data_IF_314543210235
#
_entry.id   IF_314543210235
#
_cell.length_a   1.000
_cell.length_b   1.000
_cell.length_c   1.000
_cell.angle_alpha   90.00
_cell.angle_beta   90.00
_cell.angle_gamma   90.00
#
_symmetry.space_group_name_H-M   'P 1'
#
loop_
_entity.id
_entity.type
_entity.pdbx_description
1 polymer ?
#
# COMPACT_ATOMS: atom_id res chain seq x y z
N UNK A 1 0.45 35.39 70.63
CA UNK A 1 0.26 35.31 69.26
C UNK A 1 0.20 34.46 68.09
N UNK A 2 -1.38 34.04 67.61
CA UNK A 2 -1.36 32.81 66.87
C UNK A 2 -0.54 33.17 65.13
N UNK A 3 0.05 32.09 64.99
CA UNK A 3 0.32 32.10 63.55
C UNK A 3 0.85 30.56 62.98
N UNK A 4 0.14 29.30 63.60
CA UNK A 4 -0.44 28.31 62.21
C UNK A 4 0.20 27.86 61.25
N UNK A 5 0.18 26.94 61.08
CA UNK A 5 0.93 25.22 60.15
C UNK A 5 0.56 25.65 58.53
N UNK A 6 1.47 25.47 57.46
CA UNK A 6 0.93 25.29 56.31
C UNK A 6 1.83 24.21 55.90
N UNK A 7 1.01 22.71 55.88
CA UNK A 7 1.14 21.29 55.26
C UNK A 7 0.75 22.19 53.98
N UNK A 8 1.62 22.04 52.98
CA UNK A 8 1.00 21.84 51.45
C UNK A 8 2.89 22.01 50.77
N UNK A 9 3.12 21.03 50.00
CA UNK A 9 1.95 20.39 49.15
C UNK A 9 2.97 18.70 49.11
N UNK A 10 2.58 17.73 48.58
CA UNK A 10 3.00 16.35 47.51
C UNK A 10 2.84 16.05 46.60
N UNK A 11 1.66 17.23 46.11
CA UNK A 11 0.30 16.79 45.23
C UNK A 11 1.18 17.21 43.83
N UNK A 12 2.13 17.90 43.66
CA UNK A 12 2.59 18.03 42.36
C UNK A 12 3.47 16.79 41.68
N UNK A 13 4.29 15.82 42.24
CA UNK A 13 4.53 14.97 42.21
C UNK A 13 4.11 13.45 41.23
N UNK A 14 2.86 13.33 41.93
CA UNK A 14 1.66 11.85 41.37
C UNK A 14 1.06 12.38 40.74
N UNK A 15 0.79 13.80 39.98
CA UNK A 15 -0.03 13.89 38.55
C UNK A 15 1.43 14.32 37.74
N UNK A 16 2.09 14.27 37.89
CA UNK A 16 3.17 14.28 37.01
C UNK A 16 3.69 12.64 35.99
N UNK A 17 3.72 12.28 37.26
CA UNK A 17 4.06 10.86 37.39
C UNK A 17 2.82 10.25 35.94
N UNK A 18 1.42 10.50 36.85
CA UNK A 18 0.17 9.92 36.04
C UNK A 18 0.38 10.30 34.39
N UNK A 19 0.56 11.71 34.23
CA UNK A 19 0.37 12.10 32.93
C UNK A 19 1.65 11.16 32.26
N UNK A 20 2.98 11.07 32.39
CA UNK A 20 3.61 10.56 31.52
C UNK A 20 3.60 8.59 31.13
N UNK A 21 2.16 8.57 32.60
CA UNK A 21 2.24 7.18 31.78
C UNK A 21 0.67 6.68 31.19
N UNK A 22 -0.14 7.81 30.83
CA UNK A 22 -1.00 8.36 29.95
C UNK A 22 -0.44 8.05 28.31
N UNK A 23 0.72 8.71 28.26
CA UNK A 23 1.66 8.64 26.61
C UNK A 23 1.70 7.67 26.30
N UNK A 24 1.97 6.06 26.82
CA UNK A 24 1.86 4.87 26.24
C UNK A 24 0.61 4.43 25.84
N UNK A 25 0.12 5.50 25.29
CA UNK A 25 -1.34 5.34 24.19
C UNK A 25 -0.62 4.72 23.26
N UNK A 26 -1.01 3.79 23.11
CA UNK A 26 -1.46 2.23 22.19
C UNK A 26 -0.63 3.25 20.68
N UNK A 27 0.86 2.99 20.17
CA UNK A 27 1.38 3.24 19.10
C UNK A 27 0.48 2.57 17.89
N UNK A 28 -0.62 3.39 17.55
CA UNK A 28 -1.28 2.82 16.37
C UNK A 28 -0.83 2.17 15.45
N UNK A 29 0.22 2.33 14.85
CA UNK A 29 1.49 2.39 13.87
C UNK A 29 2.01 1.04 13.91
N UNK A 30 1.32 0.18 12.29
CA UNK A 30 1.76 -1.34 12.04
C UNK A 30 3.53 -1.39 12.79
N UNK A 31 4.09 -2.73 13.43
CA UNK A 31 5.04 -2.99 13.19
C UNK A 31 5.94 -4.13 12.36
N UNK A 32 4.69 -4.59 11.89
CA UNK A 32 4.99 -5.19 10.51
C UNK A 32 3.67 -4.84 9.31
N UNK A 33 4.43 -4.33 8.02
CA UNK A 33 3.61 -4.06 6.99
C UNK A 33 3.58 -4.82 5.56
N UNK A 34 2.68 -5.81 5.16
CA UNK A 34 2.43 -6.47 4.31
C UNK A 34 2.04 -5.47 3.07
N UNK A 35 3.13 -5.76 1.66
CA UNK A 35 2.41 -4.72 0.55
C UNK A 35 2.19 -5.52 -0.46
N UNK A 36 1.29 -5.81 -1.05
CA UNK A 36 1.05 -6.04 -2.11
C UNK A 36 1.25 -5.10 -3.74
N UNK A 37 1.69 -5.24 -4.19
CA UNK A 37 2.16 -4.24 -5.11
C UNK A 37 1.80 -4.92 -6.99
N UNK A 38 1.04 -4.87 -7.45
CA UNK A 38 0.34 -5.38 -8.83
C UNK A 38 0.17 -4.79 -10.24
N UNK A 39 -0.57 -4.98 -11.22
CA UNK A 39 -0.93 -4.03 -12.15
C UNK A 39 -2.21 -5.04 -12.27
N UNK A 40 -3.31 -4.22 -12.59
CA UNK A 40 -4.56 -4.54 -13.27
C UNK A 40 -4.32 -5.84 -14.35
N UNK A 41 -5.28 -6.22 -14.57
CA UNK A 41 -4.94 -7.82 -15.36
C UNK A 41 -5.48 -7.34 -16.97
N UNK A 42 -5.89 -6.17 -17.05
CA UNK A 42 -5.89 -5.43 -18.48
C UNK A 42 -4.89 -4.77 -18.92
N UNK A 43 -3.92 -4.53 -17.65
CA UNK A 43 -2.81 -3.93 -17.79
C UNK A 43 -1.72 -4.91 -17.23
N UNK A 44 -1.26 -5.40 -18.19
CA UNK A 44 0.02 -6.16 -18.13
C UNK A 44 1.18 -5.23 -18.25
N UNK A 45 2.03 -5.41 -17.15
CA UNK A 45 3.07 -4.43 -16.85
C UNK A 45 4.71 -5.30 -16.54
N UNK A 46 5.61 -4.09 -16.91
CA UNK A 46 6.53 -4.48 -15.94
C UNK A 46 6.68 -3.65 -14.77
N UNK A 47 6.71 -4.44 -13.23
CA UNK A 47 6.53 -3.36 -12.00
C UNK A 47 8.23 -2.88 -11.62
N UNK A 48 8.51 -1.55 -10.96
CA UNK A 48 8.87 -0.87 -9.96
C UNK A 48 8.58 -0.36 -8.94
N UNK A 49 9.61 -0.51 -7.62
CA UNK A 49 8.69 0.43 -6.48
C UNK A 49 9.65 0.56 -5.76
N UNK A 50 9.46 1.55 -5.25
CA UNK A 50 10.28 1.66 -3.84
C UNK A 50 9.69 2.70 -2.52
N UNK A 51 9.78 2.17 -1.44
CA UNK A 51 9.33 2.68 -0.10
C UNK A 51 10.45 3.44 0.68
N UNK A 52 9.86 4.71 0.45
CA UNK A 52 10.88 5.39 1.68
C UNK A 52 12.12 5.57 1.17
N UNK A 53 12.45 6.20 -0.06
CA UNK A 53 13.67 5.55 -0.78
C UNK A 53 14.18 4.23 -0.93
N UNK A 54 13.91 2.97 -0.43
CA UNK A 54 14.58 2.10 -0.77
C UNK A 54 13.93 1.27 -1.06
N UNK A 55 13.87 0.72 -2.27
CA UNK A 55 13.76 0.08 -3.21
C UNK A 55 13.04 -1.81 -3.23
N UNK A 56 11.98 -1.59 -3.01
CA UNK A 56 11.32 -2.82 -2.79
C UNK A 56 10.56 -3.71 -4.17
N UNK A 57 10.84 -3.15 -5.32
CA UNK A 57 10.79 -3.47 -5.92
C UNK A 57 11.62 -3.71 -6.82
N UNK A 58 12.77 -4.11 -7.64
CA UNK A 58 13.86 -3.74 -8.44
C UNK A 58 12.56 -3.97 -9.84
N UNK A 59 12.33 -5.34 -10.22
CA UNK A 59 11.82 -5.67 -11.48
C UNK A 59 10.60 -6.82 -11.21
N UNK A 60 9.75 -6.86 -11.74
CA UNK A 60 8.64 -7.72 -11.89
C UNK A 60 7.28 -7.73 -12.68
N UNK A 61 7.29 -9.01 -13.52
CA UNK A 61 6.19 -8.43 -14.09
C UNK A 61 4.89 -8.97 -13.58
N UNK A 62 5.29 -9.96 -11.94
CA UNK A 62 3.86 -10.36 -11.42
C UNK A 62 3.71 -8.98 -10.34
N UNK A 63 4.57 -8.47 -10.33
CA UNK A 63 4.41 -7.60 -9.04
C UNK A 63 4.89 -8.07 -7.73
N UNK A 64 4.88 -7.79 -6.54
CA UNK A 64 5.06 -8.31 -5.19
C UNK A 64 3.80 -7.97 -4.58
N UNK A 65 3.46 -9.71 -4.15
CA UNK A 65 2.83 -9.81 -3.37
C UNK A 65 3.68 -10.62 -2.02
N UNK A 66 4.34 -9.67 -0.99
CA UNK A 66 5.00 -10.01 0.13
C UNK A 66 4.64 -10.47 0.97
N UNK A 67 3.78 -11.52 1.23
CA UNK A 67 3.44 -12.45 2.15
C UNK A 67 4.56 -12.36 3.56
N UNK A 68 5.67 -12.04 3.91
CA UNK A 68 6.81 -11.79 4.74
C UNK A 68 6.46 -10.36 4.76
N UNK A 69 6.20 -9.98 5.69
CA UNK A 69 6.02 -8.63 7.08
C UNK A 69 7.54 -7.46 6.55
N UNK A 70 7.37 -6.76 5.93
CA UNK A 70 8.73 -5.96 6.08
C UNK A 70 8.37 -5.00 7.22
N UNK A 71 9.53 -5.41 8.23
CA UNK A 71 9.62 -4.44 9.17
C UNK A 71 9.20 -2.79 8.94
N UNK A 72 8.56 -2.27 9.42
CA UNK A 72 8.38 -0.57 9.97
C UNK A 72 9.44 -0.42 9.99
N UNK A 73 10.34 0.09 8.84
CA UNK A 73 11.81 0.37 9.16
C UNK A 73 11.71 1.76 9.88
N UNK A 74 10.75 2.42 10.18
CA UNK A 74 11.50 3.81 10.97
C UNK A 74 10.67 4.47 12.02
N UNK A 75 11.35 4.20 13.40
CA UNK A 75 11.35 5.46 14.30
C UNK A 75 10.66 6.50 13.93
N UNK A 76 11.04 7.42 12.91
CA UNK A 76 11.67 8.28 12.49
C UNK A 76 10.27 8.85 11.42
N UNK A 77 8.98 8.32 11.32
CA UNK A 77 7.85 8.90 10.27
C UNK A 77 6.92 8.02 10.36
N UNK A 78 5.62 8.76 11.00
CA UNK A 78 4.13 8.17 10.67
C UNK A 78 4.05 7.85 8.86
N UNK A 79 4.55 8.42 8.32
CA UNK A 79 4.59 8.46 6.62
C UNK A 79 4.86 7.66 5.99
N UNK A 80 4.09 6.46 5.00
CA UNK A 80 4.86 5.54 3.67
C UNK A 80 4.57 6.23 2.43
N UNK A 81 5.78 6.45 2.00
CA UNK A 81 6.19 7.21 0.89
C UNK A 81 6.25 6.22 -0.25
N UNK A 82 5.81 5.61 -1.12
CA UNK A 82 5.62 4.53 -2.23
C UNK A 82 6.00 5.81 -3.65
N UNK A 83 7.29 5.02 -3.86
CA UNK A 83 7.38 5.50 -5.62
C UNK A 83 6.95 4.14 -6.64
N UNK A 84 6.04 4.37 -7.35
CA UNK A 84 5.86 3.40 -8.01
C UNK A 84 5.98 3.39 -9.52
N UNK A 85 6.57 2.98 -10.18
CA UNK A 85 6.79 2.89 -12.00
C UNK A 85 6.50 1.45 -12.55
N UNK A 86 5.81 1.84 -13.50
CA UNK A 86 5.70 0.79 -14.37
C UNK A 86 5.31 1.11 -15.87
N UNK A 87 5.69 -0.15 -16.61
CA UNK A 87 5.74 -0.03 -18.16
C UNK A 87 4.72 -1.15 -18.78
N UNK A 88 3.58 -0.30 -18.99
CA UNK A 88 1.96 -1.08 -19.52
C UNK A 88 3.10 -1.94 -21.11
N UNK A 89 2.58 -2.72 -20.79
CA UNK A 89 3.51 -3.16 -22.09
C UNK A 89 2.13 -3.51 -23.39
N UNK A 90 1.20 -3.13 -23.02
CA UNK A 90 0.13 -2.95 -24.60
C UNK A 90 0.42 -1.88 -25.27
N UNK A 91 0.42 -0.69 -24.36
CA UNK A 91 0.27 1.05 -24.88
C UNK A 91 1.94 0.81 -24.78
N UNK A 92 3.02 0.28 -24.50
CA UNK A 92 4.34 0.68 -24.74
C UNK A 92 4.62 2.01 -24.25
N UNK A 93 4.02 2.06 -22.65
CA UNK A 93 4.28 3.12 -22.12
C UNK A 93 4.49 3.43 -20.50
N UNK A 94 5.59 4.19 -20.45
CA UNK A 94 5.75 3.78 -19.15
C UNK A 94 5.59 4.69 -17.96
N UNK A 95 4.70 4.54 -17.00
CA UNK A 95 4.32 5.80 -15.84
C UNK A 95 4.92 5.52 -14.09
N UNK A 96 5.08 6.83 -13.74
CA UNK A 96 5.22 7.12 -12.51
C UNK A 96 4.10 7.72 -11.62
N UNK A 97 4.05 7.36 -10.38
CA UNK A 97 3.37 7.90 -9.47
C UNK A 97 3.82 8.30 -7.82
N UNK A 98 3.72 9.21 -7.30
CA UNK A 98 4.40 9.02 -5.89
C UNK A 98 2.46 8.92 -4.96
N UNK A 99 2.89 8.27 -4.02
CA UNK A 99 1.85 8.25 -3.26
C UNK A 99 2.28 8.68 -1.81
N UNK A 100 1.98 8.77 -0.75
CA UNK A 100 1.91 9.09 0.69
C UNK A 100 0.52 8.74 1.39
N UNK A 101 0.93 7.58 2.18
CA UNK A 101 0.11 7.19 3.45
C UNK A 101 0.48 7.22 4.21
N UNK A 102 -0.26 7.95 5.46
CA UNK A 102 0.04 7.76 7.16
C UNK A 102 -0.41 6.27 7.72
N UNK A 103 0.78 6.07 8.31
CA UNK A 103 0.49 4.41 8.96
C UNK A 103 -0.78 4.45 9.81
N UNK A 104 -1.13 4.97 10.30
CA UNK A 104 -2.54 5.17 11.04
C UNK A 104 -3.74 5.56 10.59
N UNK A 105 -4.05 5.26 8.95
CA UNK A 105 -4.65 4.94 7.70
C UNK A 105 -4.79 3.72 7.69
N UNK A 106 -3.95 2.96 7.64
CA UNK A 106 -3.91 1.59 7.85
C UNK A 106 -4.28 0.86 8.86
N UNK A 107 -5.41 -0.55 8.52
CA UNK A 107 -6.01 -1.36 8.85
C UNK A 107 -5.07 -2.13 9.69
N UNK A 108 -5.02 -2.19 11.10
CA UNK A 108 -4.32 -3.10 12.07
C UNK A 108 -5.10 -4.14 12.23
N UNK A 109 -4.24 -5.73 12.03
CA UNK A 109 -4.90 -6.45 12.50
C UNK A 109 -4.51 -7.26 14.42
N UNK A 110 -4.95 -6.81 14.78
CA UNK A 110 -5.28 -6.41 16.70
C UNK A 110 -4.15 -8.29 17.11
N UNK A 111 -5.11 -9.24 16.69
CA UNK A 111 -4.16 -10.82 17.11
C UNK A 111 -2.30 -10.54 16.65
N UNK A 112 -2.20 -10.14 15.72
CA UNK A 112 -1.10 -10.02 15.15
C UNK A 112 -0.33 -8.25 15.37
N UNK A 113 0.13 -8.06 16.61
CA UNK A 113 0.28 -6.86 16.76
C UNK A 113 1.12 -6.02 15.99
N UNK A 114 0.42 -5.40 15.69
CA UNK A 114 1.09 -4.21 14.75
C UNK A 114 0.79 -4.58 12.72
N UNK A 115 0.65 -5.59 12.57
CA UNK A 115 0.30 -6.31 10.99
C UNK A 115 -0.67 -5.40 10.61
N UNK A 116 -0.40 -4.77 9.85
CA UNK A 116 -0.92 -4.14 8.32
C UNK A 116 -0.84 -4.62 6.68
N UNK A 117 -1.86 -4.23 5.83
CA UNK A 117 -1.41 -4.48 4.47
C UNK A 117 -2.07 -3.48 4.10
N UNK A 118 -1.06 -3.26 2.44
CA UNK A 118 -1.42 -2.24 1.95
C UNK A 118 -1.27 -3.13 0.44
N UNK A 119 -2.26 -2.39 -0.76
CA UNK A 119 -2.84 -3.36 -1.92
C UNK A 119 -2.59 -1.86 -2.82
N UNK A 120 -1.75 -1.40 -3.32
CA UNK A 120 -1.17 -0.58 -4.37
C UNK A 120 -1.32 -1.64 -5.77
N UNK A 121 -2.31 -1.35 -6.54
CA UNK A 121 -2.87 -1.55 -8.13
C UNK A 121 -2.62 -0.53 -9.21
N UNK A 122 -1.97 -0.73 -9.91
CA UNK A 122 -1.70 0.07 -11.32
C UNK A 122 -2.91 -0.37 -12.43
N UNK A 123 -3.92 0.46 -12.48
CA UNK A 123 -4.95 0.67 -13.36
C UNK A 123 -4.53 0.97 -15.07
N UNK A 124 -5.77 1.14 -15.85
CA UNK A 124 -5.89 1.21 -17.10
C UNK A 124 -5.24 2.75 -16.83
N UNK A 125 -4.45 3.32 -18.24
CA UNK A 125 -4.90 5.24 -18.33
C UNK A 125 -4.33 6.22 -17.33
N UNK A 126 -3.57 5.11 -16.79
CA UNK A 126 -2.49 5.79 -15.78
C UNK A 126 -2.90 5.89 -13.99
N UNK A 127 -4.11 5.32 -14.29
CA UNK A 127 -4.57 5.24 -12.92
C UNK A 127 -3.80 4.25 -11.62
N UNK A 128 -3.59 4.65 -10.69
CA UNK A 128 -3.22 3.86 -9.90
C UNK A 128 -3.91 4.07 -8.26
N UNK A 129 -4.94 2.83 -7.52
CA UNK A 129 -5.64 2.65 -6.36
C UNK A 129 -4.71 2.18 -5.54
N UNK A 130 -4.81 2.87 -4.19
CA UNK A 130 -4.63 2.16 -2.74
C UNK A 130 -5.31 1.94 -2.42
N UNK A 131 -4.83 0.69 -1.57
CA UNK A 131 -6.20 0.46 -0.43
C UNK A 131 -5.85 -0.54 0.29
N UNK A 132 -6.43 -0.73 1.67
CA UNK A 132 -5.93 -1.03 2.92
C UNK A 132 -7.22 -2.02 3.04
N UNK A 133 -6.98 -3.50 3.63
CA UNK A 133 -7.98 -3.99 3.93
C UNK A 133 -9.15 -3.57 4.68
N UNK A 134 -10.40 -4.09 4.79
CA UNK A 134 -11.55 -3.50 5.53
C UNK A 134 -11.23 -3.89 7.28
N UNK A 135 -11.14 -2.75 8.15
CA UNK A 135 -11.29 -2.66 9.47
C UNK A 135 -12.04 -4.11 10.40
N UNK A 136 -13.71 -4.05 9.47
CA UNK A 136 -13.96 -5.25 10.31
C UNK A 136 -13.23 -6.30 9.99
N UNK A 137 -13.20 -6.65 8.97
CA UNK A 137 -12.00 -8.11 8.12
C UNK A 137 -10.90 -8.13 9.21
N UNK A 138 -10.00 -7.16 9.13
CA UNK A 138 -8.78 -7.06 9.64
C UNK A 138 -9.11 -7.40 11.24
N UNK A 139 -10.33 -6.97 12.35
CA UNK A 139 -10.71 -7.09 13.27
C UNK A 139 -11.09 -8.87 13.55
N UNK A 140 -11.68 -9.65 12.54
CA UNK A 140 -11.99 -11.11 12.73
C UNK A 140 -10.91 -11.56 12.35
N UNK A 141 -10.32 -11.38 12.02
CA UNK A 141 -8.69 -12.42 11.40
C UNK A 141 -7.85 -11.97 12.54
N UNK A 142 -8.04 -10.72 13.71
CA UNK A 142 -7.62 -10.18 15.21
C UNK A 142 -8.08 -11.13 16.25
N UNK A 143 -9.44 -11.80 15.66
CA UNK A 143 -9.83 -12.54 17.18
C UNK A 143 -9.63 -14.08 16.71
N UNK A 144 -9.03 -14.82 16.01
CA UNK A 144 -8.77 -16.25 15.91
C UNK A 144 -9.75 -16.89 16.90
N UNK A 145 -11.04 -16.90 16.21
CA UNK A 145 -11.89 -18.74 16.04
C UNK A 145 -11.18 -18.89 14.46
N UNK A 146 -10.71 -20.43 14.77
CA UNK A 146 -10.12 -21.15 13.36
C UNK A 146 -11.68 -22.02 13.20
N UNK A 147 -12.55 -21.26 12.67
CA UNK A 147 -13.29 -21.48 12.22
C UNK A 147 -14.23 -20.54 10.63
N UNK A 148 -13.74 -21.16 9.21
CA UNK A 148 -14.41 -20.41 8.42
C UNK A 148 -14.43 -19.23 8.30
N UNK A 149 -14.07 -18.29 7.94
CA UNK A 149 -14.00 -16.91 7.81
C UNK A 149 -14.83 -17.04 6.32
N UNK A 150 -15.62 -17.53 5.66
CA UNK A 150 -15.86 -17.24 4.51
C UNK A 150 -16.91 -16.00 4.69
N UNK A 151 -16.21 -15.00 4.39
CA UNK A 151 -16.76 -13.77 4.24
C UNK A 151 -16.75 -13.01 2.86
N UNK A 152 -17.50 -13.23 2.15
CA UNK A 152 -17.49 -13.04 0.66
C UNK A 152 -17.13 -11.22 0.71
N UNK A 153 -15.99 -11.54 -0.67
CA UNK A 153 -15.45 -10.29 -0.71
C UNK A 153 -16.18 -8.81 -0.74
N UNK A 154 -17.53 -9.33 -1.68
CA UNK A 154 -17.88 -8.15 -1.99
C UNK A 154 -19.30 -7.77 -0.52
N UNK A 155 -18.59 -7.99 0.64
CA UNK A 155 -20.18 -7.48 1.38
C UNK A 155 -18.97 -6.46 2.35
N UNK A 156 -17.41 -6.68 1.86
CA UNK A 156 -16.38 -6.31 2.80
C UNK A 156 -15.65 -5.75 2.06
N UNK A 157 -15.72 -4.77 0.75
CA UNK A 157 -14.50 -4.11 0.12
C UNK A 157 -13.33 -3.69 1.00
N UNK A 158 -11.67 -3.93 0.30
CA UNK A 158 -10.71 -3.40 0.95
C UNK A 158 -11.18 -1.41 0.75
N UNK A 159 -10.89 -0.96 1.93
CA UNK A 159 -10.81 0.62 2.27
C UNK A 159 -10.02 1.35 1.14
N UNK A 160 -10.37 2.28 0.39
CA UNK A 160 -9.56 2.95 -0.52
C UNK A 160 -8.99 4.44 -0.04
N UNK A 161 -7.77 4.20 0.26
CA UNK A 161 -6.78 5.28 0.79
C UNK A 161 -6.61 6.23 -0.24
N UNK A 162 -6.17 5.77 -0.96
CA UNK A 162 -5.96 7.07 -2.71
C UNK A 162 -6.10 6.17 -3.96
N UNK A 163 -7.25 7.25 -4.95
CA UNK A 163 -6.70 7.13 -6.26
C UNK A 163 -6.07 8.18 -6.88
N UNK A 164 -5.03 7.41 -7.39
CA UNK A 164 -4.07 9.21 -7.86
C UNK A 164 -4.03 8.85 -9.38
N UNK A 165 -4.19 9.80 -10.22
CA UNK A 165 -3.50 9.70 -11.78
C UNK A 165 -1.50 9.42 -11.54
N UNK A 166 -1.65 9.03 -12.76
CA UNK A 166 0.05 8.63 -12.89
C UNK A 166 0.57 9.73 -13.92
N UNK A 167 2.23 9.74 -13.76
CA UNK A 167 2.41 11.22 -14.61
C UNK A 167 3.24 10.03 -16.25
N UNK A 168 2.95 10.43 -17.49
CA UNK A 168 3.82 9.27 -18.30
C UNK A 168 5.57 9.50 -18.03
N UNK A 169 6.36 8.26 -18.20
CA UNK A 169 7.42 8.85 -18.20
C UNK A 169 8.21 9.26 -19.58
N UNK A 170 8.88 10.39 -20.22
CA UNK A 170 9.68 10.17 -21.28
C UNK A 170 10.07 8.74 -21.68
N UNK A 171 10.11 8.61 -22.97
CA UNK A 171 10.78 7.08 -23.07
C UNK A 171 12.49 7.30 -23.26
N UNK A 172 13.01 7.98 -22.70
CA UNK A 172 14.13 8.73 -22.86
C UNK A 172 15.04 8.38 -21.34
N UNK A 173 13.77 8.18 -20.84
CA UNK A 173 13.87 8.42 -19.44
C UNK A 173 14.39 7.02 -18.60
N UNK A 174 16.01 6.58 -17.71
CA UNK A 174 16.61 5.92 -17.44
C UNK A 174 15.50 5.04 -17.02
N UNK A 175 15.04 5.15 -16.19
CA UNK A 175 13.35 4.22 -15.62
C UNK A 175 12.98 3.05 -16.54
N UNK A 176 12.34 4.50 -17.64
CA UNK A 176 11.74 3.90 -18.84
C UNK A 176 12.03 2.93 -19.44
N UNK A 177 13.26 3.65 -19.74
CA UNK A 177 14.00 2.68 -21.03
C UNK A 177 14.58 1.10 -20.44
N UNK A 178 14.55 1.22 -18.94
CA UNK A 178 14.96 -0.20 -18.09
C UNK A 178 13.71 -1.03 -17.89
N UNK A 179 12.63 -0.42 -17.88
CA UNK A 179 10.82 -1.17 -17.80
C UNK A 179 11.40 -1.58 -18.94
N UNK A 180 11.07 -0.99 -20.22
CA UNK A 180 10.99 -1.15 -21.46
C UNK A 180 12.04 -2.42 -21.81
N UNK A 181 13.34 -2.01 -21.82
CA UNK A 181 14.07 -3.67 -21.52
C UNK A 181 13.60 -4.86 -21.31
N UNK A 182 13.68 -4.66 -19.80
CA UNK A 182 12.75 -5.92 -19.35
C UNK A 182 11.40 -6.51 -19.72
N UNK A 183 10.63 -5.72 -19.98
CA UNK A 183 9.38 -6.20 -20.95
C UNK A 183 10.16 -6.46 -22.45
N UNK A 184 10.62 -7.11 -22.93
CA UNK A 184 11.52 -7.74 -23.55
C UNK A 184 12.72 -8.47 -23.80
N UNK A 185 12.53 -8.71 -22.77
CA UNK A 185 14.05 -9.87 -22.50
C UNK A 185 13.33 -11.10 -22.26
N UNK A 186 13.76 -11.96 -23.68
CA UNK A 186 13.28 -13.43 -23.74
C UNK A 186 13.69 -14.20 -22.76
N UNK A 187 14.07 -14.25 -21.60
CA UNK A 187 14.18 -15.61 -20.53
C UNK A 187 13.06 -15.32 -20.12
N UNK A 188 11.98 -14.37 -20.06
CA UNK A 188 10.42 -14.21 -19.56
C UNK A 188 9.13 -14.37 -20.44
N UNK A 189 9.82 -14.56 -21.65
CA UNK A 189 8.49 -15.04 -23.12
C UNK A 189 7.46 -15.79 -22.25
N UNK A 190 7.64 -17.05 -21.50
CA UNK A 190 6.70 -17.60 -21.72
C UNK A 190 5.85 -16.67 -20.25
N UNK A 191 6.15 -16.27 -19.33
CA UNK A 191 5.56 -15.35 -18.32
C UNK A 191 4.47 -14.32 -19.18
N UNK A 192 5.32 -13.56 -19.94
CA UNK A 192 4.74 -12.49 -20.70
C UNK A 192 3.35 -13.24 -21.74
N UNK A 193 3.86 -13.92 -22.12
CA UNK A 193 2.83 -14.93 -22.52
C UNK A 193 1.78 -15.46 -21.78
N UNK A 194 1.77 -15.70 -20.90
CA UNK A 194 0.71 -16.40 -19.98
C UNK A 194 0.34 -14.91 -19.28
N UNK A 195 0.37 -14.05 -19.26
CA UNK A 195 0.19 -12.22 -18.89
C UNK A 195 -0.78 -11.71 -19.86
N UNK A 196 -0.48 -11.64 -21.05
CA UNK A 196 -1.02 -11.67 -22.18
C UNK A 196 -2.30 -12.92 -22.62
N UNK A 197 -2.49 -13.73 -22.36
CA UNK A 197 -3.39 -14.76 -22.32
C UNK A 197 -4.00 -14.49 -21.07
N UNK A 198 -3.91 -14.53 -20.12
CA UNK A 198 -4.54 -13.80 -18.87
C UNK A 198 -5.46 -12.61 -19.06
N UNK A 199 -5.14 -11.61 -20.06
CA UNK A 199 -5.32 -10.00 -20.02
C UNK A 199 -6.47 -10.79 -21.07
N UNK A 200 -6.34 -11.39 -22.44
CA UNK A 200 -7.49 -11.58 -23.42
C UNK A 200 -8.39 -12.83 -22.85
N UNK A 201 -8.45 -13.26 -22.23
CA UNK A 201 -9.41 -14.42 -21.70
C UNK A 201 -10.18 -13.20 -20.57
N UNK A 202 -9.65 -12.45 -19.69
CA UNK A 202 -10.24 -11.93 -19.30
C UNK A 202 -11.43 -10.55 -19.48
N UNK A 203 -10.73 -10.13 -20.98
CA UNK A 203 -11.60 -9.36 -22.06
C UNK A 203 -12.44 -9.47 -22.53
N UNK A 204 -12.73 -11.33 -22.42
CA UNK A 204 -14.26 -11.71 -23.43
C UNK A 204 -14.90 -11.06 -22.49
N UNK A 205 -15.55 -11.29 -21.15
CA UNK A 205 -16.09 -11.23 -20.19
C UNK A 205 -16.06 -10.14 -19.65
N UNK A 206 -15.52 -9.41 -19.48
CA UNK A 206 -15.34 -7.20 -19.14
C UNK A 206 -14.71 -6.62 -20.05
N UNK A 207 -15.62 -5.68 -20.40
CA UNK A 207 -14.45 -4.61 -20.82
C UNK A 207 -13.59 -3.69 -20.44
N UNK A 208 -12.83 -3.40 -21.32
CA UNK A 208 -11.25 -2.51 -20.54
C UNK A 208 -11.88 -1.49 -19.94
N UNK A 209 -11.66 -1.87 -18.81
CA UNK A 209 -11.97 -0.80 -17.06
C UNK A 209 -11.51 0.67 -17.92
N UNK A 210 -12.70 1.56 -17.87
CA UNK A 210 -12.61 3.19 -18.30
C UNK A 210 -11.62 3.56 -17.74
N UNK A 211 -10.09 4.20 -17.71
CA UNK A 211 -9.27 5.06 -17.03
C UNK A 211 -9.94 6.53 -16.12
N UNK A 212 -9.78 6.84 -15.46
CA UNK A 212 -9.86 7.80 -14.54
C UNK A 212 -9.40 9.01 -14.96
N UNK A 213 -8.09 8.37 -15.46
CA UNK A 213 -6.97 9.55 -15.91
C UNK A 213 -7.02 9.90 -17.12
N UNK A 214 -7.57 9.18 -18.48
CA UNK A 214 -8.14 9.24 -19.71
C UNK A 214 -8.77 10.63 -19.86
N UNK A 215 -8.44 10.68 -19.23
CA UNK A 215 -9.32 12.53 -19.86
C UNK A 215 -8.41 13.89 -19.32
N UNK A 216 -7.55 14.34 -20.27
CA UNK A 216 -7.23 15.40 -19.62
C UNK A 216 -7.81 16.85 -19.13
N UNK A 217 -8.43 16.90 -17.95
CA UNK A 217 -9.28 17.90 -17.34
C UNK A 217 -9.25 17.76 -15.73
N UNK A 218 -9.36 18.80 -15.09
CA UNK A 218 -9.00 18.94 -13.69
C UNK A 218 -10.42 18.60 -13.45
N UNK A 219 -10.37 17.84 -12.10
CA UNK A 219 -11.44 17.81 -11.55
C UNK A 219 -10.16 17.72 -9.71
#
# INVERSE_FOLDING_TARGET
>A
MKGTYKILTPICVTLACLALLGMSAVDGRPKTLSIDYSSHIAVPAVNKMELNNRMIVSRSLKGRSESGGIEYLDKQGDALVFNVFWYDIVNEKAYTANVTVAASELSIVESLPGYATIDIVNGPGADVTVTTMNKYIASIIGKRNSGNIITPPDQYPPITLREICAEELPPEDIVAMELAAAARDPNDEEMLSSMMGNRERYLIDNPVPASRCAEGGEK
#
